data_IF_343786341544
#
_entry.id   IF_343786341544
#
_cell.length_a   1.000
_cell.length_b   1.000
_cell.length_c   1.000
_cell.angle_alpha   90.00
_cell.angle_beta   90.00
_cell.angle_gamma   90.00
#
_symmetry.space_group_name_H-M   'P 1'
#
loop_
_entity.id
_entity.type
_entity.pdbx_description
1 polymer ?
#
# COMPACT_ATOMS: atom_id res chain seq x y z
N UNK A 1 12.79 -9.74 31.69
CA UNK A 1 13.94 -8.97 30.97
C UNK A 1 13.65 -8.67 29.62
N UNK A 2 13.85 -6.89 29.88
CA UNK A 2 13.45 -6.29 29.01
C UNK A 2 14.49 -6.73 27.70
N UNK A 3 13.70 -7.22 26.27
CA UNK A 3 14.13 -7.88 25.26
C UNK A 3 14.67 -5.87 24.43
N UNK A 4 16.27 -6.01 24.62
CA UNK A 4 16.62 -4.49 23.50
C UNK A 4 16.61 -4.61 21.90
N UNK A 5 15.45 -4.28 21.76
CA UNK A 5 14.97 -4.38 20.17
C UNK A 5 16.37 -3.05 19.73
N UNK A 6 17.31 -3.61 19.27
CA UNK A 6 18.36 -2.69 18.57
C UNK A 6 17.79 -1.81 17.81
N UNK A 7 17.17 -0.19 17.56
CA UNK A 7 17.02 0.52 16.97
C UNK A 7 17.83 0.69 15.51
N UNK A 8 17.65 0.52 14.60
CA UNK A 8 18.60 0.60 13.47
C UNK A 8 18.35 2.38 12.98
N UNK A 9 19.83 2.66 13.28
CA UNK A 9 19.42 4.03 12.63
C UNK A 9 19.18 3.89 11.06
N UNK A 10 18.37 5.06 11.16
CA UNK A 10 17.69 5.57 9.37
C UNK A 10 18.43 5.39 8.35
N UNK A 11 18.04 5.21 7.14
CA UNK A 11 18.90 4.58 6.30
C UNK A 11 19.49 6.16 5.90
N UNK A 12 20.32 6.02 5.55
CA UNK A 12 21.30 7.41 5.05
C UNK A 12 21.11 7.71 3.79
N UNK A 13 20.46 8.65 3.37
CA UNK A 13 19.97 9.24 2.01
C UNK A 13 20.79 10.36 1.49
N UNK A 14 20.95 10.98 0.02
CA UNK A 14 21.17 11.92 -0.36
C UNK A 14 20.60 13.18 0.22
N UNK A 15 19.22 13.16 0.51
CA UNK A 15 18.44 14.28 0.77
C UNK A 15 18.17 14.66 2.53
N UNK A 16 18.96 13.90 3.27
CA UNK A 16 19.10 14.10 4.41
C UNK A 16 19.16 15.59 5.30
N UNK A 17 19.82 16.36 4.07
CA UNK A 17 19.78 17.53 4.42
C UNK A 17 18.89 18.61 4.18
N UNK A 18 17.77 18.28 3.14
CA UNK A 18 16.95 18.90 3.07
C UNK A 18 15.45 19.13 4.63
N UNK A 19 15.08 20.62 4.10
CA UNK A 19 13.98 20.91 4.67
C UNK A 19 12.97 20.34 4.05
N UNK A 20 11.68 19.55 4.71
CA UNK A 20 10.37 18.93 4.68
C UNK A 20 10.11 19.61 2.94
N UNK A 21 9.77 20.76 2.84
CA UNK A 21 9.34 21.60 1.26
C UNK A 21 10.37 21.12 0.33
N UNK A 22 11.65 21.18 0.69
CA UNK A 22 12.35 21.06 -0.48
C UNK A 22 12.68 19.67 -0.68
N UNK A 23 12.11 18.73 0.60
CA UNK A 23 12.07 17.22 -0.20
C UNK A 23 11.16 16.96 -0.67
N UNK A 24 9.94 17.40 -0.48
CA UNK A 24 8.46 16.88 -0.72
C UNK A 24 8.34 17.59 -2.29
N UNK A 25 8.93 18.76 -2.26
CA UNK A 25 9.27 19.35 -3.96
C UNK A 25 10.07 19.12 -5.03
N UNK A 26 10.80 17.57 -4.68
CA UNK A 26 11.23 16.64 -5.31
C UNK A 26 10.09 15.70 -6.49
N UNK A 27 9.00 15.27 -5.71
CA UNK A 27 7.90 15.01 -6.58
C UNK A 27 7.02 16.07 -7.51
N UNK A 28 7.45 17.04 -7.38
CA UNK A 28 6.82 18.04 -7.91
C UNK A 28 7.20 17.40 -9.53
N UNK A 29 6.52 17.77 -10.65
CA UNK A 29 6.57 17.38 -12.22
C UNK A 29 7.95 17.77 -12.73
N UNK A 30 8.06 19.01 -12.41
CA UNK A 30 9.33 19.62 -12.88
C UNK A 30 10.31 19.34 -12.64
N UNK A 31 10.76 18.75 -11.69
CA UNK A 31 11.85 17.77 -10.74
C UNK A 31 11.93 16.37 -10.91
N UNK A 32 10.99 16.00 -10.69
CA UNK A 32 10.79 14.16 -10.55
C UNK A 32 11.34 13.68 -12.09
N UNK A 33 11.00 13.97 -12.98
CA UNK A 33 11.27 13.14 -13.97
C UNK A 33 12.65 14.17 -14.77
N UNK A 34 13.57 14.90 -13.67
CA UNK A 34 14.79 15.10 -13.65
C UNK A 34 15.28 14.25 -12.59
N UNK A 35 15.40 13.64 -12.28
CA UNK A 35 15.56 12.67 -11.13
C UNK A 35 16.17 11.45 -12.19
N UNK A 36 17.34 10.94 -11.42
CA UNK A 36 18.23 9.72 -12.18
C UNK A 36 16.58 8.53 -11.19
N UNK A 37 16.75 7.15 -11.21
CA UNK A 37 16.13 6.23 -10.59
C UNK A 37 16.50 5.89 -8.93
N UNK A 38 17.46 5.97 -8.66
CA UNK A 38 18.18 5.73 -7.63
C UNK A 38 17.68 7.31 -6.91
N UNK A 39 17.58 8.63 -7.41
CA UNK A 39 17.43 9.71 -6.70
C UNK A 39 15.96 9.83 -6.04
N UNK A 40 15.06 9.37 -7.14
CA UNK A 40 14.06 9.37 -6.73
C UNK A 40 13.46 7.83 -6.12
N UNK A 41 14.33 6.83 -5.90
CA UNK A 41 14.29 5.99 -4.66
C UNK A 41 15.13 6.32 -2.92
N UNK A 42 16.13 7.64 -3.45
CA UNK A 42 16.70 8.48 -2.06
C UNK A 42 15.78 9.32 -1.48
N UNK A 43 14.81 9.94 -2.53
CA UNK A 43 14.18 10.18 -1.85
C UNK A 43 12.44 9.59 -1.45
N UNK A 44 12.24 8.79 -1.69
CA UNK A 44 11.37 8.18 -0.97
C UNK A 44 11.54 6.97 0.32
N UNK A 45 12.59 6.96 -0.03
CA UNK A 45 13.47 6.70 1.85
C UNK A 45 13.49 7.62 2.59
N UNK A 46 13.41 9.00 1.97
CA UNK A 46 14.23 10.26 2.90
C UNK A 46 12.42 10.55 3.21
N UNK A 47 11.40 10.26 2.78
CA UNK A 47 10.12 10.15 2.90
C UNK A 47 9.91 9.67 4.43
N UNK A 48 9.91 8.41 3.84
CA UNK A 48 9.74 7.11 5.02
C UNK A 48 10.19 7.52 6.43
N UNK A 49 11.64 7.96 6.26
CA UNK A 49 12.64 8.17 7.51
C UNK A 49 11.82 9.14 7.64
N UNK A 50 11.05 10.00 7.59
CA UNK A 50 10.90 11.27 8.23
C UNK A 50 9.31 10.75 9.04
N UNK A 51 8.57 10.03 8.05
CA UNK A 51 7.20 9.84 8.36
C UNK A 51 6.99 8.58 9.55
N UNK A 52 8.24 7.71 9.72
CA UNK A 52 7.99 6.40 10.60
C UNK A 52 8.74 7.19 11.85
N UNK A 53 9.83 8.60 11.64
CA UNK A 53 10.23 8.76 13.29
C UNK A 53 9.12 9.91 13.54
N UNK A 54 8.37 10.72 13.06
CA UNK A 54 7.42 10.94 13.45
C UNK A 54 6.06 10.67 13.81
N UNK A 55 6.13 9.19 13.99
CA UNK A 55 5.20 8.10 14.75
C UNK A 55 6.06 7.07 15.43
N UNK A 56 7.51 7.50 15.66
CA UNK A 56 8.18 7.23 16.78
C UNK A 56 8.36 5.26 16.44
N UNK A 57 8.50 5.13 15.12
CA UNK A 57 8.70 3.84 15.11
C UNK A 57 9.88 3.96 13.95
N UNK A 58 10.74 2.12 13.77
CA UNK A 58 11.66 2.03 13.02
C UNK A 58 11.25 2.44 11.17
N UNK A 59 11.55 2.95 10.39
CA UNK A 59 11.61 3.73 8.83
C UNK A 59 11.95 1.89 8.07
N UNK A 60 11.04 1.60 7.22
CA UNK A 60 10.70 0.92 6.57
C UNK A 60 11.96 0.84 5.31
N UNK A 61 12.78 -0.23 4.80
CA UNK A 61 13.45 -0.35 3.97
C UNK A 61 12.78 0.08 2.44
N UNK A 62 13.06 1.43 1.95
CA UNK A 62 12.63 1.24 0.30
C UNK A 62 13.12 0.83 -0.77
N UNK A 63 12.42 0.24 -1.24
CA UNK A 63 12.83 -0.54 -2.65
C UNK A 63 12.49 -0.52 -4.10
N UNK A 64 12.77 -0.79 -5.20
CA UNK A 64 11.64 -1.05 -6.53
C UNK A 64 11.75 -2.43 -7.12
N UNK A 65 10.70 -2.88 -7.65
CA UNK A 65 10.99 -4.18 -8.25
C UNK A 65 10.28 -4.12 -9.64
N UNK A 66 10.59 -5.27 -10.48
CA UNK A 66 9.37 -5.23 -11.39
C UNK A 66 8.39 -5.92 -11.17
N UNK A 67 6.96 -5.37 -11.31
CA UNK A 67 5.80 -5.59 -10.94
C UNK A 67 4.61 -5.81 -12.54
N UNK A 68 4.01 -6.25 -12.36
CA UNK A 68 2.81 -6.65 -13.18
C UNK A 68 1.58 -6.23 -12.85
N UNK A 69 0.83 -5.34 -13.94
CA UNK A 69 -0.61 -5.11 -14.01
C UNK A 69 -0.89 -3.68 -12.66
N UNK A 70 -1.36 -2.95 -12.07
CA UNK A 70 -1.92 -1.84 -11.85
C UNK A 70 -1.19 -1.93 -10.28
N UNK A 71 -0.71 -2.21 -9.27
CA UNK A 71 0.25 -2.65 -8.13
C UNK A 71 1.02 -1.68 -8.20
N UNK A 72 0.93 -0.38 -7.70
CA UNK A 72 1.63 0.92 -7.13
C UNK A 72 3.02 0.51 -6.33
N UNK A 73 2.88 -0.32 -5.20
CA UNK A 73 3.68 -1.05 -4.41
C UNK A 73 2.75 -2.05 -3.35
N UNK A 74 3.74 -2.34 -2.47
CA UNK A 74 3.20 -2.59 -1.06
C UNK A 74 4.50 -2.94 0.20
N UNK A 75 3.87 -3.22 1.28
CA UNK A 75 4.44 -3.63 2.54
C UNK A 75 4.82 -5.08 2.80
N UNK A 76 6.12 -5.52 3.03
CA UNK A 76 6.43 -6.61 3.22
C UNK A 76 7.15 -6.45 4.61
N UNK A 77 7.33 -7.31 5.80
CA UNK A 77 8.87 -7.87 6.06
C UNK A 77 9.70 -6.29 6.28
N UNK A 78 9.31 -4.97 7.33
CA UNK A 78 9.76 -3.82 7.56
C UNK A 78 10.61 -3.16 6.15
N UNK A 79 9.83 -3.36 4.64
CA UNK A 79 10.03 -2.89 3.80
C UNK A 79 8.97 -2.31 3.05
N UNK A 80 8.99 -1.18 2.07
CA UNK A 80 8.30 -0.62 0.73
C UNK A 80 8.88 -1.34 -0.74
N UNK A 81 8.00 -2.23 -1.42
CA UNK A 81 8.58 -2.29 -2.91
C UNK A 81 7.80 -1.43 -3.31
N UNK A 82 8.58 -0.79 -4.16
CA UNK A 82 7.58 0.26 -5.38
C UNK A 82 7.60 -0.61 -6.50
N UNK A 83 7.19 -0.25 -7.47
CA UNK A 83 6.77 -1.07 -8.53
C UNK A 83 7.92 0.29 -9.70
N UNK A 84 8.86 -0.77 -10.41
CA UNK A 84 9.81 -0.14 -10.90
C UNK A 84 9.73 0.90 -11.94
N UNK A 85 8.43 0.20 -12.86
CA UNK A 85 7.98 0.70 -14.12
C UNK A 85 7.47 2.38 -13.84
N UNK A 86 6.50 2.49 -12.11
CA UNK A 86 5.75 3.48 -11.84
C UNK A 86 6.99 4.56 -11.54
N UNK A 87 7.97 4.22 -10.80
CA UNK A 87 8.95 4.77 -10.01
C UNK A 87 9.74 5.72 -11.32
N UNK A 88 10.59 4.71 -12.23
CA UNK A 88 11.23 4.82 -13.15
C UNK A 88 10.38 5.89 -14.27
N UNK A 89 9.73 5.15 -15.27
CA UNK A 89 9.23 5.63 -16.38
C UNK A 89 8.07 6.22 -15.98
N UNK A 90 7.45 6.07 -15.31
CA UNK A 90 5.57 6.92 -15.23
C UNK A 90 4.16 5.95 -15.42
N UNK A 91 4.95 4.36 -15.90
CA UNK A 91 4.20 3.08 -15.80
C UNK A 91 3.60 2.22 -15.06
N UNK A 92 2.86 1.45 -15.87
CA UNK A 92 2.41 0.06 -15.76
C UNK A 92 3.21 -0.60 -16.50
N UNK A 93 3.28 -2.02 -16.32
CA UNK A 93 3.55 -3.11 -17.36
C UNK A 93 2.61 -3.84 -16.66
N UNK A 94 1.77 -3.75 -18.15
CA UNK A 94 0.20 -4.99 -18.40
C UNK A 94 0.47 -6.13 -19.43
N UNK A 95 -0.12 -7.64 -19.14
CA UNK A 95 0.07 -8.76 -20.09
C UNK A 95 -0.97 -7.93 -20.95
N UNK A 96 -1.05 -8.36 -22.50
CA UNK A 96 -1.13 -8.36 -23.29
C UNK A 96 -1.50 -9.37 -24.28
N UNK A 97 -2.45 -9.85 -25.52
CA UNK A 97 -2.19 -10.92 -26.27
C UNK A 97 -1.63 -10.31 -28.01
N UNK A 98 -0.45 -10.43 -28.49
CA UNK A 98 -0.10 -10.40 -30.35
C UNK A 98 -0.92 -11.00 -30.76
N UNK A 99 -1.13 -10.33 -32.33
CA UNK A 99 -1.42 -10.89 -33.15
C UNK A 99 -0.71 -12.59 -33.80
N UNK A 100 0.17 -13.15 -32.57
CA UNK A 100 0.15 -14.38 -32.86
C UNK A 100 -0.54 -15.18 -31.69
N UNK A 101 -1.00 -14.51 -30.34
CA UNK A 101 -1.19 -15.40 -29.85
C UNK A 101 -0.47 -15.33 -28.40
N UNK A 102 0.87 -14.59 -28.81
CA UNK A 102 2.22 -14.72 -27.88
C UNK A 102 1.60 -13.69 -26.87
N UNK A 103 1.89 -14.03 -25.16
CA UNK A 103 1.76 -12.95 -24.15
C UNK A 103 3.12 -11.90 -24.45
N UNK A 104 2.42 -10.63 -24.26
CA UNK A 104 3.67 -9.38 -24.38
C UNK A 104 3.00 -8.72 -23.36
N UNK A 105 4.49 -8.16 -23.13
CA UNK A 105 4.38 -6.48 -21.99
C UNK A 105 4.07 -5.40 -22.26
N UNK A 106 2.72 -4.79 -22.31
CA UNK A 106 2.64 -3.31 -22.57
C UNK A 106 2.64 -2.33 -21.59
N UNK A 107 3.08 -1.35 -21.98
CA UNK A 107 3.72 0.05 -20.76
C UNK A 107 2.34 1.06 -20.61
N UNK A 108 1.61 1.34 -20.37
CA UNK A 108 0.45 2.16 -19.56
C UNK A 108 0.39 3.43 -19.10
N UNK A 109 0.79 4.09 -19.56
CA UNK A 109 1.20 5.61 -18.45
C UNK A 109 -0.15 5.94 -17.45
N UNK A 110 0.74 6.32 -16.14
CA UNK A 110 0.25 6.52 -14.80
C UNK A 110 0.50 7.93 -14.92
N UNK A 111 -0.86 8.30 -15.09
CA UNK A 111 -1.39 9.65 -14.71
C UNK A 111 -1.26 10.09 -13.13
N UNK A 112 -0.02 11.44 -13.15
CA UNK A 112 0.44 11.92 -12.01
C UNK A 112 1.31 10.59 -11.24
N UNK A 113 2.30 9.51 -11.76
CA UNK A 113 3.03 8.79 -11.38
C UNK A 113 3.93 9.51 -10.04
N UNK A 114 4.49 10.35 -10.22
CA UNK A 114 5.03 11.23 -9.07
C UNK A 114 4.07 11.34 -7.91
N UNK A 115 3.31 11.74 -7.75
CA UNK A 115 2.18 12.10 -6.38
C UNK A 115 1.27 10.49 -6.25
N UNK A 116 1.35 9.95 -6.66
CA UNK A 116 0.88 8.45 -6.09
C UNK A 116 1.98 7.70 -6.15
N UNK A 117 3.30 7.74 -6.09
CA UNK A 117 4.51 7.52 -5.31
C UNK A 117 4.57 7.75 -3.99
N UNK A 118 3.68 9.14 -4.00
CA UNK A 118 4.53 9.46 -2.88
C UNK A 118 2.99 9.40 -1.99
N UNK A 119 1.91 9.03 -2.34
CA UNK A 119 1.30 8.50 -1.84
C UNK A 119 1.06 7.22 -1.62
N UNK A 120 1.46 6.39 -2.14
CA UNK A 120 2.30 5.28 -1.93
C UNK A 120 3.10 4.58 -0.94
N UNK A 121 4.01 5.75 -0.58
CA UNK A 121 4.99 5.56 0.46
C UNK A 121 4.71 5.76 1.83
N UNK A 122 3.66 6.86 1.71
CA UNK A 122 2.86 7.34 3.04
C UNK A 122 1.32 5.95 3.51
N UNK A 123 1.27 5.35 2.45
CA UNK A 123 0.23 4.33 2.47
C UNK A 123 1.06 3.25 3.09
N UNK A 124 2.13 2.71 2.38
CA UNK A 124 2.69 1.34 2.80
C UNK A 124 3.84 1.66 3.79
N UNK A 125 4.37 3.07 4.23
CA UNK A 125 4.93 3.14 5.89
C UNK A 125 3.87 3.28 6.54
N UNK A 126 2.53 3.88 6.60
CA UNK A 126 1.58 3.34 7.87
C UNK A 126 1.23 1.64 7.78
N UNK A 127 1.30 0.88 7.12
CA UNK A 127 1.68 -0.73 7.02
C UNK A 127 3.02 -1.14 7.65
N UNK A 128 3.78 -0.30 7.85
CA UNK A 128 4.82 -0.27 8.31
C UNK A 128 4.98 -0.10 9.56
N UNK A 129 4.08 1.35 9.84
CA UNK A 129 3.85 1.38 11.72
C UNK A 129 2.47 0.12 12.15
N UNK A 130 1.62 0.02 11.69
CA UNK A 130 0.33 -0.79 11.94
C UNK A 130 1.47 -1.89 12.22
N UNK A 131 2.51 -2.78 11.06
CA UNK A 131 3.13 -3.92 11.91
C UNK A 131 4.25 -3.68 12.84
N UNK A 132 4.79 -2.30 13.09
CA UNK A 132 5.54 -2.36 14.26
C UNK A 132 4.53 -2.29 15.82
N UNK A 133 3.37 -2.09 15.66
CA UNK A 133 2.62 -1.81 16.76
C UNK A 133 1.41 -2.72 17.04
N UNK A 134 1.62 -4.06 16.31
CA UNK A 134 1.37 -5.34 16.02
C UNK A 134 -0.30 -5.27 15.82
N UNK A 135 -0.51 -3.96 15.27
CA UNK A 135 -1.61 -3.89 14.58
C UNK A 135 -2.31 -4.43 12.85
N UNK A 136 -1.48 -5.40 12.60
CA UNK A 136 -1.89 -5.70 11.31
C UNK A 136 -2.90 -6.98 11.67
N UNK A 137 -3.85 -6.97 11.06
CA UNK A 137 -4.89 -8.24 11.19
C UNK A 137 -4.29 -9.52 10.24
N UNK A 138 -4.21 -10.78 10.66
CA UNK A 138 -4.04 -11.99 10.04
C UNK A 138 -5.03 -12.11 9.11
N UNK A 139 -6.54 -11.67 9.27
CA UNK A 139 -7.74 -12.10 8.30
C UNK A 139 -7.69 -10.89 7.27
N UNK A 140 -8.04 -10.45 6.06
CA UNK A 140 -6.92 -10.15 5.17
C UNK A 140 -8.05 -10.12 3.32
N UNK A 141 -8.82 -9.19 3.17
CA UNK A 141 -9.21 -9.39 1.80
C UNK A 141 -8.71 -8.28 0.96
N UNK A 142 -8.07 -9.23 -0.05
CA UNK A 142 -7.36 -9.17 -1.47
C UNK A 142 -7.57 -7.74 -2.13
N UNK A 143 -7.23 -6.97 -3.08
CA UNK A 143 -7.67 -5.97 -4.26
C UNK A 143 -8.58 -6.13 -4.67
N UNK A 144 -8.05 -7.52 -5.41
CA UNK A 144 -8.41 -8.55 -6.68
C UNK A 144 -9.79 -9.09 -6.52
N UNK A 145 -10.63 -9.60 -5.01
CA UNK A 145 -11.50 -10.40 -4.45
C UNK A 145 -12.91 -9.29 -4.41
N UNK A 146 -12.59 -8.04 -4.04
CA UNK A 146 -13.44 -7.28 -4.44
C UNK A 146 -13.26 -5.90 -3.56
N UNK A 147 -13.10 -4.99 -4.33
CA UNK A 147 -11.74 -3.44 -4.26
C UNK A 147 -12.56 -2.67 -3.29
N UNK A 148 -13.89 -2.42 -3.32
CA UNK A 148 -14.35 -1.56 -2.16
C UNK A 148 -14.50 -1.88 -1.10
N UNK A 149 -14.88 -3.56 -0.55
CA UNK A 149 -14.14 -4.10 0.78
C UNK A 149 -13.07 -3.74 0.81
N UNK A 150 -11.90 -4.46 0.34
CA UNK A 150 -10.65 -4.05 0.36
C UNK A 150 -10.45 -2.80 0.94
N UNK A 151 -10.82 -1.44 0.00
CA UNK A 151 -10.54 -0.02 0.25
C UNK A 151 -10.91 0.54 1.49
N UNK A 152 -12.23 -0.39 2.44
CA UNK A 152 -12.59 -0.02 3.74
C UNK A 152 -12.61 -0.73 4.93
N UNK A 153 -11.91 -1.90 4.27
CA UNK A 153 -11.03 -2.66 5.92
C UNK A 153 -10.79 -1.61 6.17
N UNK A 154 -10.25 -2.13 7.95
CA UNK A 154 -9.73 -1.18 9.02
C UNK A 154 -8.28 -0.90 8.70
N UNK A 155 -7.37 -1.80 8.36
CA UNK A 155 -5.91 -1.34 8.03
C UNK A 155 -5.64 -0.68 7.06
N UNK A 156 -6.71 -0.70 5.80
CA UNK A 156 -6.72 0.14 4.64
C UNK A 156 -7.20 1.37 4.82
N UNK A 157 -7.84 1.71 4.99
CA UNK A 157 -8.85 2.71 6.00
C UNK A 157 -7.88 3.94 6.46
N UNK A 158 -6.91 3.37 7.04
CA UNK A 158 -5.88 4.19 7.90
C UNK A 158 -5.03 4.24 6.80
N UNK A 159 -4.43 3.51 6.22
CA UNK A 159 -3.03 3.68 5.21
C UNK A 159 -3.86 4.50 4.19
N UNK A 160 -5.06 4.46 3.54
CA UNK A 160 -5.15 5.05 2.54
C UNK A 160 -5.21 6.95 2.46
N UNK A 161 -6.17 6.70 4.10
CA UNK A 161 -6.40 8.07 4.67
C UNK A 161 -5.10 8.79 4.78
N UNK A 162 -4.40 8.09 5.51
CA UNK A 162 -2.70 9.02 5.97
C UNK A 162 -2.06 9.38 4.08
N UNK A 163 -2.22 8.04 3.41
CA UNK A 163 -1.48 8.68 2.02
C UNK A 163 -2.10 9.42 1.69
N UNK A 164 -3.00 10.22 1.72
CA UNK A 164 -4.02 11.29 0.63
C UNK A 164 -3.62 12.07 1.24
N UNK A 165 -4.01 12.44 3.02
CA UNK A 165 -3.48 13.76 3.93
C UNK A 165 -2.26 13.77 3.95
N UNK A 166 -1.45 13.04 3.49
CA UNK A 166 0.06 13.35 3.59
C UNK A 166 0.35 14.04 2.54
N UNK A 167 -0.23 13.52 1.06
CA UNK A 167 0.34 13.79 -0.19
C UNK A 167 -0.16 14.85 -0.98
N UNK A 168 -1.69 15.48 -0.30
CA UNK A 168 -2.06 16.71 -0.35
C UNK A 168 -1.79 17.59 0.51
N UNK A 169 -1.19 17.52 1.38
CA UNK A 169 -0.97 18.37 2.35
C UNK A 169 0.72 18.54 1.50
N UNK A 170 1.49 17.77 0.80
CA UNK A 170 2.39 17.73 0.26
C UNK A 170 2.79 18.56 -1.02
N UNK A 171 1.48 18.40 -1.78
CA UNK A 171 1.26 19.51 -2.66
C UNK A 171 0.66 20.59 -2.37
N UNK A 172 -0.18 20.71 -1.37
CA UNK A 172 -0.28 22.30 -0.58
C UNK A 172 0.95 23.01 -0.48
N UNK A 173 1.81 22.58 -0.04
CA UNK A 173 3.14 23.24 1.01
C UNK A 173 4.34 23.30 -0.62
N UNK A 174 4.36 22.40 -0.99
CA UNK A 174 5.10 22.43 -2.58
C UNK A 174 4.70 24.11 -3.57
N UNK A 175 3.62 23.56 -3.91
CA UNK A 175 2.51 24.81 -4.61
C UNK A 175 2.40 26.26 -3.67
N UNK A 176 2.30 26.51 -2.43
CA UNK A 176 2.49 27.43 -1.89
C UNK A 176 4.38 28.02 -1.65
N UNK A 177 4.87 27.44 -1.61
CA UNK A 177 6.50 27.54 -1.61
C UNK A 177 6.70 27.68 -3.23
N UNK A 178 6.65 27.48 -4.51
CA UNK A 178 7.18 27.37 -5.43
C UNK A 178 6.55 28.79 -6.36
N UNK A 179 5.34 28.68 -5.46
CA UNK A 179 4.42 29.88 -6.06
C UNK A 179 3.49 29.66 -7.82
N UNK A 180 3.66 28.08 -8.37
CA UNK A 180 3.40 27.57 -9.42
C UNK A 180 1.94 26.70 -9.01
N UNK A 181 1.27 26.48 -10.06
CA UNK A 181 0.58 24.96 -10.20
C UNK A 181 1.45 23.92 -10.72
N UNK A 182 0.89 22.79 -10.44
CA UNK A 182 1.56 21.52 -10.85
C UNK A 182 0.43 20.47 -11.17
N UNK A 183 0.71 20.78 -12.88
CA UNK A 183 -0.74 19.36 -13.62
C UNK A 183 -0.84 18.47 -13.07
N UNK A 184 0.30 17.56 -12.53
CA UNK A 184 0.16 16.36 -12.07
C UNK A 184 -0.14 16.73 -10.36
N UNK A 185 0.07 17.12 -10.04
CA UNK A 185 -0.77 17.99 -9.04
C UNK A 185 -1.98 17.65 -8.70
N UNK A 186 -2.69 18.79 -9.77
CA UNK A 186 -4.32 18.82 -10.03
C UNK A 186 -5.00 17.28 -10.40
N UNK A 187 -4.37 16.56 -11.37
CA UNK A 187 -4.74 15.58 -11.89
C UNK A 187 -4.99 14.58 -10.81
N UNK A 188 -3.78 14.55 -10.12
CA UNK A 188 -3.65 13.83 -8.59
C UNK A 188 -4.80 14.14 -7.81
N UNK A 189 -5.05 15.29 -7.25
CA UNK A 189 -6.39 15.76 -6.45
C UNK A 189 -7.45 15.72 -6.95
N UNK A 190 -7.83 15.53 -8.46
CA UNK A 190 -8.51 15.09 -9.46
C UNK A 190 -9.41 13.34 -8.87
N UNK A 191 -8.10 12.33 -9.17
CA UNK A 191 -8.27 11.15 -8.84
C UNK A 191 -8.42 10.69 -7.65
N UNK A 192 -7.95 11.46 -6.32
CA UNK A 192 -8.47 11.03 -4.79
C UNK A 192 -9.36 11.66 -4.78
N UNK A 193 -10.46 12.54 -5.27
CA UNK A 193 -12.11 13.03 -5.26
C UNK A 193 -12.82 12.43 -5.86
N UNK A 194 -12.64 11.45 -6.96
CA UNK A 194 -13.43 10.68 -7.58
C UNK A 194 -13.10 8.67 -6.80
N UNK A 195 -12.10 9.11 -6.15
CA UNK A 195 -11.99 7.68 -5.40
C UNK A 195 -12.02 7.42 -3.61
N UNK A 196 -12.77 8.20 -3.29
CA UNK A 196 -12.79 8.71 -1.97
C UNK A 196 -13.10 7.72 -0.67
N UNK A 197 -12.65 7.45 0.29
CA UNK A 197 -13.25 6.11 1.22
C UNK A 197 -15.57 6.31 1.17
N UNK A 198 -15.85 7.32 1.01
CA UNK A 198 -16.74 7.26 0.89
C UNK A 198 -17.36 7.16 -0.28
N UNK A 199 -17.07 6.87 -1.49
CA UNK A 199 -17.40 6.37 -3.03
C UNK A 199 -17.55 5.05 -2.59
N UNK A 200 -16.59 4.65 -1.99
CA UNK A 200 -15.93 3.00 -1.88
C UNK A 200 -17.26 2.02 -1.31
N UNK A 201 -17.30 2.92 0.36
CA UNK A 201 -18.36 2.53 1.71
C UNK A 201 -19.95 2.79 0.63
N UNK A 202 -20.31 3.56 0.26
CA UNK A 202 -21.37 3.70 -1.10
C UNK A 202 -21.96 2.39 -1.75
N UNK A 203 -20.76 2.06 -2.77
CA UNK A 203 -20.56 0.48 -3.38
C UNK A 203 -20.33 -0.49 -2.78
N UNK A 204 -20.04 -0.55 -1.36
CA UNK A 204 -20.23 -1.65 -0.51
C UNK A 204 -21.58 -1.68 -0.05
N UNK A 205 -21.87 -0.68 0.45
CA UNK A 205 -22.78 -0.82 1.11
C UNK A 205 -23.85 -0.99 0.15
N UNK A 206 -24.02 -0.56 -1.35
CA UNK A 206 -25.20 -1.01 -2.22
C UNK A 206 -24.82 -2.61 -2.62
N UNK A 207 -23.73 -2.79 -2.89
CA UNK A 207 -23.21 -4.13 -3.30
C UNK A 207 -23.92 -5.47 -2.84
N UNK A 208 -23.37 -5.32 -1.25
CA UNK A 208 -23.91 -6.01 0.23
C UNK A 208 -25.29 -6.03 0.98
N UNK A 209 -26.20 -4.80 0.47
CA UNK A 209 -27.31 -4.49 0.78
C UNK A 209 -27.20 -4.18 2.44
N UNK A 210 -25.91 -3.38 2.91
CA UNK A 210 -25.77 -3.19 4.28
C UNK A 210 -25.16 -1.72 4.40
N UNK A 211 -26.01 -1.01 4.92
CA UNK A 211 -25.51 0.24 5.46
C UNK A 211 -24.44 0.52 6.74
N UNK A 212 -24.30 -0.48 6.85
CA UNK A 212 -23.45 -0.51 8.40
C UNK A 212 -22.08 -1.40 7.59
N UNK A 213 -22.07 -1.53 6.43
CA UNK A 213 -21.19 -2.69 6.24
C UNK A 213 -19.39 -2.83 6.26
N UNK A 214 -19.13 -1.39 6.53
CA UNK A 214 -17.74 -1.36 7.23
C UNK A 214 -17.62 -1.91 8.80
N UNK A 215 -19.07 -1.54 9.79
CA UNK A 215 -19.08 -2.23 10.70
C UNK A 215 -18.96 -3.98 10.58
N UNK A 216 -19.76 -4.04 9.43
CA UNK A 216 -20.04 -5.96 9.16
C UNK A 216 -18.74 -6.27 9.11
N UNK A 217 -17.75 -5.75 8.36
CA UNK A 217 -16.72 -6.01 7.78
C UNK A 217 -15.30 -5.91 9.12
N UNK A 218 -15.63 -5.06 10.09
CA UNK A 218 -14.63 -5.08 11.06
C UNK A 218 -15.29 -6.69 12.14
N UNK A 219 -16.60 -6.40 12.07
CA UNK A 219 -17.01 -7.69 13.09
C UNK A 219 -16.05 -8.83 11.98
N UNK A 220 -16.55 -9.02 11.08
CA UNK A 220 -15.74 -10.21 10.87
C UNK A 220 -14.16 -10.99 10.66
N UNK A 221 -13.67 -9.71 10.19
CA UNK A 221 -11.99 -9.85 10.71
C UNK A 221 -11.83 -10.47 12.06
N UNK A 222 -12.24 -9.24 13.11
CA UNK A 222 -12.23 -9.72 14.74
C UNK A 222 -12.36 -11.24 14.72
N UNK A 223 -13.66 -11.70 14.46
CA UNK A 223 -14.00 -12.78 14.81
C UNK A 223 -13.27 -13.87 14.15
N UNK A 224 -12.79 -14.31 12.60
CA UNK A 224 -11.86 -14.71 12.20
C UNK A 224 -10.77 -14.95 12.92
N UNK A 225 -10.21 -13.43 13.24
CA UNK A 225 -8.64 -13.63 14.27
C UNK A 225 -8.88 -14.46 15.62
N UNK A 226 -10.39 -14.22 16.35
CA UNK A 226 -10.42 -14.91 17.57
C UNK A 226 -11.12 -16.58 17.39
N UNK A 227 -10.94 -16.53 16.37
CA UNK A 227 -11.78 -18.31 16.03
C UNK A 227 -12.92 -18.19 16.06
N UNK A 228 -13.66 -17.13 16.86
CA UNK A 228 -15.46 -17.11 16.79
C UNK A 228 -16.49 -17.14 16.12
N UNK A 229 -17.33 -18.06 16.09
CA UNK A 229 -18.78 -17.93 15.18
C UNK A 229 -19.46 -17.48 15.97
N UNK A 230 -20.54 -16.43 15.07
CA UNK A 230 -21.72 -15.63 15.24
C UNK A 230 -22.98 -16.81 14.82
N UNK A 231 -23.60 -16.66 15.54
CA UNK A 231 -25.13 -17.74 15.89
C UNK A 231 -26.13 -17.41 14.55
N UNK A 232 -26.28 -15.93 14.24
CA UNK A 232 -27.28 -15.48 13.59
C UNK A 232 -26.44 -14.86 12.90
N UNK A 233 -25.43 -14.61 11.83
CA UNK A 233 -24.85 -13.71 10.75
C UNK A 233 -25.97 -13.21 9.89
N UNK A 234 -25.39 -11.60 9.92
CA UNK A 234 -26.47 -10.86 8.44
C UNK A 234 -26.41 -11.28 6.68
N UNK A 235 -27.11 -11.37 5.92
CA UNK A 235 -26.64 -11.76 4.99
C UNK A 235 -25.15 -11.25 4.56
N UNK A 236 -24.75 -10.03 4.68
CA UNK A 236 -23.74 -9.22 4.38
C UNK A 236 -22.74 -10.26 5.24
N UNK A 237 -22.75 -10.39 6.32
CA UNK A 237 -21.78 -11.09 7.51
C UNK A 237 -21.23 -12.61 6.66
N UNK A 238 -21.92 -13.20 6.07
CA UNK A 238 -21.82 -14.32 5.38
C UNK A 238 -21.58 -14.43 3.85
N UNK A 239 -21.92 -13.16 3.35
CA UNK A 239 -21.39 -12.66 1.90
C UNK A 239 -19.95 -12.32 2.10
N UNK A 240 -19.72 -11.42 2.64
CA UNK A 240 -17.67 -11.16 3.05
C UNK A 240 -17.53 -12.70 3.45
N UNK A 241 -17.97 -13.67 4.63
CA UNK A 241 -17.21 -14.65 4.99
C UNK A 241 -17.33 -15.89 3.61
N UNK A 242 -17.72 -15.63 2.89
CA UNK A 242 -17.59 -16.95 1.66
C UNK A 242 -16.99 -16.09 0.69
N UNK A 243 -17.00 -14.48 0.68
CA UNK A 243 -15.75 -14.28 -0.24
C UNK A 243 -14.02 -14.70 0.43
N UNK A 244 -14.19 -14.26 1.66
CA UNK A 244 -12.86 -14.91 2.21
C UNK A 244 -12.57 -16.44 2.13
N UNK A 245 -13.48 -17.38 2.49
CA UNK A 245 -13.39 -18.46 2.34
C UNK A 245 -13.26 -19.03 0.49
N UNK A 246 -13.39 -18.03 -0.04
CA UNK A 246 -13.46 -18.60 -1.85
C UNK A 246 -11.70 -17.67 -1.77
N UNK A 247 -11.49 -16.97 -1.45
CA UNK A 247 -9.56 -16.80 -1.33
C UNK A 247 -8.87 -17.07 -0.86
N UNK A 248 -8.99 -17.30 0.50
CA UNK A 248 -8.66 -18.89 1.09
C UNK A 248 -7.84 -19.84 0.13
N UNK A 249 -10.00 -20.55 -0.25
CA UNK A 249 -9.27 -21.29 -0.99
C UNK A 249 -8.15 -21.23 -2.21
N UNK A 250 -8.35 -20.03 -3.34
CA UNK A 250 -7.66 -19.94 -4.24
C UNK A 250 -6.23 -19.83 -4.07
N UNK A 251 -5.58 -18.95 -2.77
CA UNK A 251 -4.53 -19.11 -2.25
C UNK A 251 -3.81 -20.50 -2.13
N UNK A 252 -4.61 -21.50 -1.35
CA UNK A 252 -4.58 -23.00 -1.72
C UNK A 252 -4.17 -23.64 -2.67
N UNK A 253 -5.39 -23.51 -3.73
CA UNK A 253 -5.31 -24.20 -4.98
C UNK A 253 -3.77 -23.37 -5.74
N UNK A 254 -3.33 -22.60 -5.88
CA UNK A 254 -2.32 -21.58 -6.81
C UNK A 254 -1.03 -22.08 -5.77
N UNK A 255 -0.86 -22.04 -4.29
CA UNK A 255 -0.01 -22.59 -3.92
C UNK A 255 0.22 -24.62 -4.22
N UNK A 256 -0.71 -25.20 -4.23
CA UNK A 256 -0.79 -26.61 -4.92
C UNK A 256 0.24 -26.52 -6.66
N UNK A 257 -0.51 -25.60 -7.05
CA UNK A 257 -0.06 -25.55 -8.60
C UNK A 257 1.35 -25.24 -8.79
N UNK A 258 1.74 -24.31 -7.79
CA UNK A 258 3.60 -23.92 -7.69
C UNK A 258 4.27 -25.08 -7.66
N UNK A 259 3.66 -25.81 -6.22
CA UNK A 259 4.48 -27.31 -5.92
C UNK A 259 4.72 -28.10 -6.61
N UNK A 260 3.93 -28.26 -7.72
CA UNK A 260 3.58 -29.55 -8.68
C UNK A 260 4.44 -29.07 -9.52
N UNK A 261 4.70 -27.64 -10.16
CA UNK A 261 5.60 -27.10 -11.34
C UNK A 261 6.87 -26.91 -10.41
N UNK A 262 7.49 -26.74 -9.27
CA UNK A 262 8.39 -27.10 -9.19
C UNK A 262 9.28 -28.57 -8.99
N UNK A 263 8.02 -29.37 -8.61
CA UNK A 263 8.47 -30.60 -8.69
C UNK A 263 8.45 -31.36 -10.18
N UNK A 264 7.84 -31.21 -10.71
CA UNK A 264 8.19 -31.10 -12.34
C UNK A 264 9.51 -30.89 -12.80
N UNK A 265 9.89 -29.45 -12.53
CA UNK A 265 11.42 -28.89 -13.02
C UNK A 265 12.05 -29.39 -12.21
N UNK A 266 12.08 -30.10 -11.26
CA UNK A 266 13.35 -30.79 -10.29
C UNK A 266 13.43 -32.36 -11.17
N UNK A 267 12.16 -32.72 -11.34
CA UNK A 267 12.38 -33.92 -11.93
C UNK A 267 13.04 -33.52 -13.30
N UNK A 268 12.90 -33.07 -13.92
CA UNK A 268 13.67 -32.56 -15.74
C UNK A 268 14.58 -32.10 -15.17
N UNK A 269 15.40 -31.78 -14.28
CA UNK A 269 16.61 -31.46 -14.12
C UNK A 269 17.68 -32.56 -13.98
N UNK A 270 17.21 -33.19 -12.57
CA UNK A 270 17.46 -34.60 -12.32
C UNK A 270 17.94 -36.14 -13.55
N UNK A 271 16.32 -35.88 -14.55
CA UNK A 271 16.56 -36.50 -16.08
C UNK A 271 17.85 -36.32 -16.41
N UNK A 272 18.24 -34.87 -16.73
CA UNK A 272 19.10 -33.86 -17.74
C UNK A 272 20.73 -34.61 -16.83
N UNK A 273 20.44 -34.32 -15.45
CA UNK A 273 21.80 -34.97 -15.05
C UNK A 273 21.98 -36.55 -15.01
N UNK A 274 20.97 -37.36 -15.16
CA UNK A 274 21.24 -38.61 -15.26
C UNK A 274 21.75 -38.99 -17.06
N UNK A 275 20.90 -38.45 -17.88
CA UNK A 275 21.56 -38.18 -19.40
C UNK A 275 22.75 -38.18 -19.39
N UNK A 276 23.42 -36.66 -18.79
CA UNK A 276 24.29 -36.18 -18.99
C UNK A 276 25.61 -37.43 -18.37
N UNK A 277 25.59 -37.73 -17.32
CA UNK A 277 26.33 -38.81 -16.25
C UNK A 277 26.78 -40.66 -17.69
N UNK A 278 25.70 -41.35 -18.10
CA UNK A 278 24.96 -41.71 -19.02
C UNK A 278 25.72 -41.33 -20.29
N UNK A 279 25.76 -40.28 -20.77
CA UNK A 279 26.65 -39.45 -22.29
C UNK A 279 27.92 -39.98 -21.54
N UNK A 280 28.70 -39.18 -20.69
CA UNK A 280 29.86 -39.20 -20.36
C UNK A 280 30.34 -40.08 -19.95
N UNK A 281 29.66 -41.48 -19.61
CA UNK A 281 30.24 -42.62 -19.44
C UNK A 281 30.62 -43.84 -20.98
N UNK A 282 29.95 -42.63 -21.75
CA UNK A 282 30.33 -43.79 -23.37
C UNK A 282 31.35 -42.98 -23.96
N UNK A 283 32.03 -42.67 -23.60
CA UNK A 283 33.25 -41.61 -24.23
C UNK A 283 34.70 -42.06 -23.33
N UNK A 284 34.37 -42.59 -21.97
CA UNK A 284 35.59 -43.32 -21.59
C UNK A 284 36.26 -44.57 -21.72
N UNK A 285 36.00 -44.33 -23.53
CA UNK A 285 36.78 -45.54 -24.55
C UNK A 285 37.55 -45.58 -25.26
N UNK A 286 38.76 -45.54 -25.06
CA UNK A 286 40.06 -46.13 -25.95
C UNK A 286 41.63 -45.47 -26.00
N UNK A 287 42.19 -46.18 -25.64
CA UNK A 287 43.47 -45.55 -26.56
C UNK A 287 44.59 -45.15 -24.91
N UNK A 288 45.45 -45.80 -24.53
CA UNK A 288 46.49 -45.68 -23.39
C UNK A 288 48.20 -45.42 -24.03
N UNK A 289 49.27 -45.75 -23.46
CA UNK A 289 50.34 -45.65 -23.41
C UNK A 289 51.74 -44.32 -23.44
N UNK A 290 51.85 -44.11 -22.17
CA UNK A 290 53.23 -43.65 -22.15
C UNK A 290 53.65 -42.26 -22.22
N UNK A 291 54.50 -41.48 -20.95
CA UNK A 291 55.67 -40.38 -20.76
C UNK A 291 55.00 -38.71 -21.08
N UNK A 292 55.61 -37.86 -20.92
CA UNK A 292 56.43 -37.94 -19.90
C UNK A 292 56.85 -36.52 -18.95
N UNK A 293 57.29 -36.34 -17.88
CA UNK A 293 57.59 -35.46 -17.13
C UNK A 293 57.18 -33.80 -17.33
N UNK A 294 57.19 -32.71 -16.33
CA UNK A 294 57.31 -31.52 -16.75
C UNK A 294 56.78 -30.72 -15.26
N UNK A 295 57.35 -30.91 -13.93
CA UNK A 295 57.09 -29.88 -12.78
C UNK A 295 55.61 -29.02 -12.38
N UNK A 296 55.67 -28.80 -11.07
CA UNK A 296 56.41 -28.12 -10.45
C UNK A 296 55.51 -28.52 -8.86
N UNK A 297 56.53 -28.66 -7.56
CA UNK A 297 56.20 -28.36 -6.15
C UNK A 297 54.27 -28.83 -5.72
N UNK A 298 54.18 -29.94 -4.86
CA UNK A 298 54.92 -29.95 -3.30
C UNK A 298 55.29 -28.65 -2.42
N UNK A 299 54.38 -28.68 -0.96
CA UNK A 299 53.94 -29.70 0.14
C UNK A 299 53.78 -28.73 1.17
N UNK A 300 52.97 -29.00 2.19
CA UNK A 300 52.23 -30.49 2.13
C UNK A 300 51.19 -30.13 3.93
N UNK A 301 50.76 -31.73 3.49
CA UNK A 301 50.23 -32.41 5.00
C UNK A 301 50.52 -31.59 6.51
N UNK A 302 49.14 -32.05 6.64
CA UNK A 302 49.34 -32.81 8.56
C UNK A 302 47.96 -33.22 8.23
N UNK A 303 47.87 -34.76 8.90
CA UNK A 303 46.83 -35.30 9.42
C UNK A 303 46.21 -35.24 10.67
N UNK A 304 45.02 -35.72 10.72
CA UNK A 304 44.37 -35.51 11.61
C UNK A 304 42.86 -36.40 11.32
N UNK A 305 42.65 -37.71 11.29
CA UNK A 305 41.73 -38.69 11.28
C UNK A 305 41.34 -38.67 12.76
N UNK A 306 40.10 -39.22 13.17
CA UNK A 306 39.71 -40.05 14.14
C UNK A 306 38.11 -40.11 13.62
N UNK A 307 37.74 -41.48 13.58
CA UNK A 307 36.48 -42.10 13.13
C UNK A 307 35.71 -42.86 14.54
N UNK A 308 34.52 -42.97 14.28
CA UNK A 308 33.60 -43.91 15.27
C UNK A 308 32.78 -43.23 16.41
N UNK A 309 31.43 -43.64 16.90
CA UNK A 309 30.41 -44.21 15.62
C UNK A 309 29.64 -44.72 16.61
N UNK A 310 28.29 -44.45 16.16
CA UNK A 310 27.13 -45.64 16.55
C UNK A 310 26.27 -45.39 17.76
N UNK A 311 25.12 -44.97 17.89
CA UNK A 311 23.77 -45.72 17.95
C UNK A 311 23.10 -44.92 18.19
N UNK A 312 21.27 -46.24 17.94
CA UNK A 312 19.92 -45.32 17.84
C UNK A 312 18.89 -45.88 18.56
N UNK A 313 18.12 -45.29 19.25
CA UNK A 313 16.79 -45.72 19.32
C UNK A 313 15.99 -44.72 20.41
N UNK A 314 14.94 -44.08 19.41
CA UNK A 314 13.16 -43.90 20.11
C UNK A 314 13.38 -43.22 21.18
N UNK A 315 12.66 -41.93 21.22
CA UNK A 315 11.38 -42.00 21.72
C UNK A 315 10.49 -40.21 21.75
N UNK A 316 8.96 -40.54 21.59
CA UNK A 316 8.10 -39.42 21.36
C UNK A 316 8.24 -38.12 21.58
N UNK A 317 7.81 -37.53 20.60
CA UNK A 317 7.43 -36.15 20.86
C UNK A 317 6.22 -35.42 20.47
N UNK A 318 5.66 -35.61 21.37
CA UNK A 318 3.93 -35.05 21.00
C UNK A 318 4.04 -33.60 21.91
N UNK A 319 3.46 -32.56 21.26
CA UNK A 319 3.47 -31.10 21.51
C UNK A 319 3.47 -30.27 20.65
N UNK A 320 2.33 -30.14 19.98
CA UNK A 320 2.26 -28.91 19.32
C UNK A 320 2.17 -27.92 19.00
N UNK A 321 2.68 -26.84 18.46
CA UNK A 321 2.78 -25.24 18.42
C UNK A 321 2.18 -24.85 17.15
N UNK A 322 1.29 -24.85 16.81
CA UNK A 322 1.46 -24.43 14.85
C UNK A 322 1.53 -22.62 15.27
N UNK A 323 2.92 -22.11 14.88
CA UNK A 323 2.75 -20.84 14.51
C UNK A 323 2.24 -20.56 12.91
N UNK A 324 1.50 -19.41 13.70
CA UNK A 324 0.84 -18.59 12.41
C UNK A 324 2.57 -17.79 11.81
N UNK A 325 2.72 -18.03 10.37
CA UNK A 325 3.41 -17.52 10.06
C UNK A 325 2.62 -16.40 8.99
N UNK A 326 2.75 -15.13 9.30
CA UNK A 326 2.23 -14.49 8.40
C UNK A 326 2.60 -14.28 6.64
N UNK A 327 1.99 -14.65 6.28
CA UNK A 327 1.98 -15.49 4.66
C UNK A 327 1.36 -13.40 3.76
N UNK A 328 2.29 -13.24 3.04
CA UNK A 328 2.39 -12.40 2.04
C UNK A 328 1.81 -12.66 1.12
N UNK A 329 0.51 -12.15 0.34
CA UNK A 329 0.01 -12.52 -1.17
C UNK A 329 1.04 -12.37 -1.94
N UNK A 330 1.81 -12.87 -2.05
CA UNK A 330 2.51 -13.01 -3.91
C UNK A 330 1.37 -13.92 -4.83
N UNK A 331 0.91 -13.13 -5.52
CA UNK A 331 -0.16 -13.97 -6.75
C UNK A 331 0.57 -13.03 -8.36
N UNK A 332 1.86 -13.14 -8.57
CA UNK A 332 1.89 -13.20 -9.91
C UNK A 332 1.28 -14.67 -11.08
N UNK A 333 0.22 -14.59 -11.54
CA UNK A 333 -0.25 -14.91 -12.83
C UNK A 333 0.76 -16.08 -13.07
N UNK A 334 0.60 -17.43 -12.92
CA UNK A 334 1.18 -18.20 -14.30
C UNK A 334 0.01 -18.50 -15.62
N UNK A 335 0.37 -18.15 -16.79
CA UNK A 335 -0.76 -18.74 -17.48
C UNK A 335 -0.23 -19.93 -18.85
N UNK A 336 -0.51 -21.25 -18.91
CA UNK A 336 0.17 -22.45 -19.40
C UNK A 336 -0.82 -22.76 -20.17
N UNK A 337 -1.25 -23.15 -21.34
CA UNK A 337 -2.76 -23.23 -21.90
C UNK A 337 -2.88 -24.28 -22.86
N UNK A 338 -3.96 -25.43 -22.85
CA UNK A 338 -4.20 -26.73 -23.22
C UNK A 338 -4.79 -27.51 -23.20
N UNK A 339 -6.14 -28.41 -22.95
CA UNK A 339 -6.71 -27.95 -24.13
C UNK A 339 -8.35 -28.37 -24.01
N UNK A 340 -8.97 -27.65 -24.38
CA UNK A 340 -10.57 -28.18 -25.49
C UNK A 340 -11.61 -28.70 -23.82
N UNK A 341 -12.32 -28.29 -24.10
CA UNK A 341 -14.27 -28.48 -24.70
C UNK A 341 -15.07 -27.06 -24.89
N UNK A 342 -15.44 -26.80 -25.73
CA UNK A 342 -16.45 -26.35 -26.39
C UNK A 342 -17.41 -25.75 -25.23
N UNK A 343 -17.71 -24.32 -25.68
CA UNK A 343 -19.55 -23.73 -26.14
C UNK A 343 -19.63 -23.02 -24.50
N UNK A 344 -19.30 -21.56 -24.44
CA UNK A 344 -19.68 -20.12 -23.79
C UNK A 344 -19.23 -19.21 -24.03
N UNK A 345 -19.83 -18.00 -24.40
CA UNK A 345 -19.61 -16.85 -24.92
C UNK A 345 -19.69 -16.18 -23.67
N UNK A 346 -18.49 -15.69 -22.60
CA UNK A 346 -18.31 -15.38 -21.40
C UNK A 346 -17.48 -13.87 -21.36
N UNK A 347 -18.16 -13.08 -21.65
CA UNK A 347 -17.36 -11.49 -21.85
C UNK A 347 -16.74 -11.31 -20.26
N UNK A 348 -15.62 -11.23 -20.01
CA UNK A 348 -14.36 -10.90 -18.91
C UNK A 348 -14.60 -9.57 -18.67
N UNK A 349 -15.49 -8.83 -18.04
CA UNK A 349 -15.56 -7.68 -17.04
C UNK A 349 -14.07 -7.74 -15.82
N UNK A 350 -13.19 -6.95 -16.51
CA UNK A 350 -12.21 -7.13 -15.80
C UNK A 350 -12.58 -5.37 -14.72
N UNK A 351 -12.82 -5.53 -13.39
CA UNK A 351 -12.97 -4.68 -12.24
C UNK A 351 -12.03 -4.43 -11.75
N UNK A 352 -11.06 -3.67 -12.36
CA UNK A 352 -10.03 -2.97 -11.69
C UNK A 352 -9.57 -2.03 -12.55
N UNK A 353 -10.42 -0.55 -11.59
CA UNK A 353 -10.17 1.00 -12.08
C UNK A 353 -8.75 1.20 -11.87
N UNK A 354 -8.11 1.19 -13.01
CA UNK A 354 -6.76 1.71 -13.45
C UNK A 354 -7.62 3.36 -13.50
N UNK A 355 -6.39 4.11 -13.03
CA UNK A 355 -6.84 5.68 -12.98
C UNK A 355 -5.90 6.12 -13.97
N UNK A 356 -6.72 6.33 -15.36
CA UNK A 356 -6.60 6.25 -16.39
C UNK A 356 -7.49 6.63 -17.60
N UNK A 357 -8.64 7.21 -17.31
CA UNK A 357 -9.65 7.25 -17.93
C UNK A 357 -10.36 8.42 -18.24
N UNK A 358 -9.88 9.59 -18.65
CA UNK A 358 -9.99 10.99 -19.16
C UNK A 358 -10.67 10.65 -20.30
N UNK A 359 -11.95 10.82 -20.64
CA UNK A 359 -12.99 10.67 -21.95
C UNK A 359 -12.17 11.36 -22.93
N UNK A 360 -11.95 10.99 -24.42
CA UNK A 360 -11.52 11.75 -25.86
C UNK A 360 -12.43 11.53 -26.94
N UNK A 361 -13.45 11.93 -27.82
CA UNK A 361 -13.56 11.65 -28.92
C UNK A 361 -14.21 10.62 -29.38
N UNK A 362 -15.77 10.45 -29.76
CA UNK A 362 -16.57 9.86 -30.76
C UNK A 362 -16.77 10.61 -31.54
N UNK A 363 -16.11 10.95 -32.44
CA UNK A 363 -16.60 11.28 -33.85
C UNK A 363 -16.62 10.55 -35.04
N UNK A 364 -17.65 10.55 -35.55
CA UNK A 364 -17.87 9.64 -37.10
C UNK A 364 -18.70 8.63 -36.63
N UNK A 365 -19.46 8.39 -37.64
CA UNK A 365 -20.75 8.88 -38.17
C UNK A 365 -21.57 8.16 -39.11
N UNK A 366 -23.09 8.97 -39.18
CA UNK A 366 -24.00 8.52 -40.46
C UNK A 366 -24.81 7.31 -39.56
N UNK A 367 -26.69 8.35 -39.48
CA UNK A 367 -27.40 7.32 -39.21
C UNK A 367 -29.04 8.32 -39.20
N UNK A 368 -29.32 8.79 -40.51
CA UNK A 368 -30.60 9.68 -40.08
C UNK A 368 -31.87 9.08 -40.58
N UNK A 369 -32.65 9.62 -39.12
CA UNK A 369 -34.08 9.69 -38.66
C UNK A 369 -34.65 10.65 -38.42
N UNK A 370 -35.56 11.41 -38.56
CA UNK A 370 -36.16 12.46 -38.94
C UNK A 370 -37.27 12.53 -37.83
N UNK A 371 -37.89 13.81 -37.04
CA UNK A 371 -38.97 13.86 -35.99
C UNK A 371 -38.41 13.77 -34.89
N UNK A 372 -39.15 15.56 -34.02
CA UNK A 372 -40.14 16.19 -34.73
C UNK A 372 -40.38 17.06 -33.39
N UNK A 373 -40.49 18.45 -33.06
CA UNK A 373 -41.07 19.20 -32.32
C UNK A 373 -40.81 18.84 -30.74
N UNK A 374 -40.15 20.28 -29.89
CA UNK A 374 -41.02 20.92 -30.36
C UNK A 374 -40.17 22.47 -28.94
N UNK A 375 -40.36 23.67 -29.08
CA UNK A 375 -40.10 24.95 -28.47
C UNK A 375 -39.95 25.01 -26.74
N UNK A 376 -38.69 25.64 -27.01
CA UNK A 376 -38.25 26.72 -26.04
C UNK A 376 -38.60 28.34 -25.52
N UNK A 377 -39.26 28.91 -24.61
CA UNK A 377 -38.85 30.06 -24.26
C UNK A 377 -37.72 30.21 -23.09
N UNK A 378 -36.68 30.97 -23.49
CA UNK A 378 -36.79 32.31 -23.96
C UNK A 378 -37.39 33.73 -22.90
N UNK A 379 -36.39 34.21 -22.51
CA UNK A 379 -36.59 35.43 -21.63
C UNK A 379 -34.95 36.28 -21.02
N UNK A 380 -34.54 36.70 -21.45
CA UNK A 380 -34.50 38.10 -21.96
C UNK A 380 -34.57 39.34 -20.84
N UNK A 381 -34.28 39.91 -20.85
CA UNK A 381 -34.27 41.26 -19.37
C UNK A 381 -32.92 41.94 -18.89
N UNK A 382 -31.87 42.61 -20.06
CA UNK A 382 -31.08 43.26 -19.52
C UNK A 382 -31.95 44.79 -18.88
N UNK A 383 -30.93 45.78 -18.18
CA UNK A 383 -31.06 47.11 -18.57
C UNK A 383 -30.47 47.74 -16.62
N UNK A 384 -29.01 47.97 -16.74
CA UNK A 384 -28.51 49.13 -16.48
C UNK A 384 -28.75 50.37 -15.73
N UNK A 385 -27.49 50.22 -14.61
CA UNK A 385 -27.33 51.98 -15.12
C UNK A 385 -27.10 52.35 -13.03
N UNK A 386 -25.78 53.00 -13.13
CA UNK A 386 -25.12 54.23 -12.23
C UNK A 386 -25.44 54.22 -11.24
N UNK A 387 -24.15 54.34 -10.32
CA UNK A 387 -24.77 56.27 -9.27
C UNK A 387 -23.84 55.67 -7.74
N UNK A 388 -22.75 56.41 -7.58
CA UNK A 388 -22.19 56.35 -6.52
C UNK A 388 -22.79 57.95 -5.69
N UNK A 389 -22.98 58.06 -4.41
CA UNK A 389 -22.77 58.86 -3.44
C UNK A 389 -22.84 59.28 -2.21
N UNK A 390 -22.29 59.46 -1.01
CA UNK A 390 -22.68 59.62 0.60
C UNK A 390 -23.52 60.56 0.62
N UNK A 391 -23.87 59.64 2.07
CA UNK A 391 -24.59 61.18 3.37
C UNK A 391 -24.68 60.48 4.01
N UNK A 392 -24.92 61.56 5.19
CA UNK A 392 -24.76 61.33 6.81
C UNK A 392 -25.95 60.86 7.82
N UNK A 393 -25.43 60.07 8.32
CA UNK A 393 -26.92 59.96 9.75
C UNK A 393 -26.59 59.03 10.79
N UNK A 394 -25.80 59.29 12.05
CA UNK A 394 -26.48 58.80 13.03
C UNK A 394 -27.42 59.60 13.68
N UNK A 395 -28.36 59.35 14.57
CA UNK A 395 -28.69 59.34 16.38
C UNK A 395 -28.68 58.39 16.74
N UNK A 396 -27.77 58.37 18.03
CA UNK A 396 -28.55 57.22 19.26
C UNK A 396 -29.44 57.37 20.24
N UNK A 397 -29.65 57.13 21.06
CA UNK A 397 -30.32 56.85 22.11
C UNK A 397 -31.63 56.03 22.57
N UNK A 398 -31.25 54.64 23.45
CA UNK A 398 -31.14 54.98 24.63
C UNK A 398 -32.29 54.36 25.52
N UNK A 399 -32.58 53.41 26.06
CA UNK A 399 -33.32 53.29 27.58
C UNK A 399 -33.80 51.77 26.97
N UNK A 400 -32.59 50.73 28.32
CA UNK A 400 -33.44 50.57 29.80
C UNK A 400 -33.88 49.51 29.96
N UNK A 401 -34.08 48.46 30.84
CA UNK A 401 -33.27 48.60 32.24
C UNK A 401 -34.01 47.66 32.58
N UNK A 402 -33.87 47.06 33.79
CA UNK A 402 -34.07 46.07 34.78
C UNK A 402 -33.58 44.63 34.50
N UNK A 403 -32.98 43.88 35.49
CA UNK A 403 -32.96 43.54 36.75
C UNK A 403 -33.74 43.07 37.46
N UNK A 404 -33.57 41.73 37.93
CA UNK A 404 -34.20 41.60 38.80
C UNK A 404 -33.09 40.38 39.53
N UNK A 405 -32.86 39.89 41.03
CA UNK A 405 -32.33 38.95 41.55
C UNK A 405 -33.02 37.93 42.66
N UNK A 406 -32.50 37.14 42.50
CA UNK A 406 -32.54 36.62 44.48
C UNK A 406 -32.79 34.89 44.06
N UNK A 407 -32.01 34.11 45.23
CA UNK A 407 -30.99 34.43 46.19
C UNK A 407 -30.81 33.48 47.01
N UNK A 408 -29.50 33.30 47.63
CA UNK A 408 -29.52 32.09 48.57
C UNK A 408 -30.07 30.27 48.65
N UNK A 409 -29.47 30.14 49.44
CA UNK A 409 -28.06 30.18 50.79
C UNK A 409 -27.56 28.13 50.73
N UNK A 410 -26.71 27.74 50.49
CA UNK A 410 -25.26 27.64 51.85
C UNK A 410 -25.67 27.03 52.78
N UNK A 411 -24.71 26.06 52.94
CA UNK A 411 -24.10 25.23 54.07
C UNK A 411 -23.68 23.79 53.79
N UNK A 412 -22.39 23.09 53.95
CA UNK A 412 -21.88 23.77 55.42
C UNK A 412 -20.89 22.44 55.43
N UNK A 413 -20.01 21.88 56.29
CA UNK A 413 -18.15 22.75 56.21
C UNK A 413 -17.38 21.75 57.17
N UNK A 414 -15.80 22.22 56.80
CA UNK A 414 -14.62 22.08 57.62
C UNK A 414 -14.19 20.36 57.95
N UNK A 415 -13.30 20.40 58.50
CA UNK A 415 -11.92 21.16 58.28
C UNK A 415 -11.00 20.16 59.11
N UNK A 416 -9.56 20.33 59.20
CA UNK A 416 -8.12 20.04 59.67
C UNK A 416 -7.62 18.50 58.77
N UNK A 417 -6.42 18.16 59.27
CA UNK A 417 -5.18 19.19 59.11
C UNK A 417 -4.15 17.99 59.47
N UNK A 418 -2.42 18.50 59.01
CA UNK A 418 -1.63 19.79 58.95
C UNK A 418 -0.14 19.42 59.04
N UNK A 419 0.75 20.21 59.20
CA UNK A 419 2.07 19.85 58.96
C UNK A 419 3.02 18.85 58.60
N UNK A 420 4.07 19.17 58.75
CA UNK A 420 5.71 19.54 58.60
C UNK A 420 6.46 19.32 56.99
N UNK A 421 6.96 20.50 56.58
CA UNK A 421 8.15 21.53 57.20
C UNK A 421 9.25 21.48 56.79
N UNK A 422 9.51 22.59 56.45
CA UNK A 422 11.12 23.37 56.48
C UNK A 422 12.11 22.72 54.85
N UNK A 423 12.25 23.85 53.79
CA UNK A 423 12.87 25.00 54.22
C UNK A 423 14.52 25.60 53.48
N UNK A 424 14.24 26.15 52.57
CA UNK A 424 15.82 26.78 52.27
C UNK A 424 15.96 27.83 51.18
N UNK A 425 15.92 28.55 51.57
CA UNK A 425 16.52 30.03 50.76
C UNK A 425 17.95 29.97 50.35
N UNK A 426 18.52 30.53 49.31
CA UNK A 426 18.78 31.96 49.40
C UNK A 426 19.16 32.19 47.73
N UNK A 427 19.59 33.60 47.61
CA UNK A 427 19.94 34.50 46.58
C UNK A 427 20.69 34.22 45.03
N UNK A 428 20.74 34.53 44.27
CA UNK A 428 20.46 36.04 43.72
C UNK A 428 21.53 36.65 42.87
N UNK A 429 21.76 36.95 42.08
CA UNK A 429 22.77 37.64 41.22
C UNK A 429 22.08 38.30 39.49
N UNK A 430 22.85 39.83 39.63
CA UNK A 430 22.14 40.13 38.14
C UNK A 430 23.36 40.67 37.50
N UNK A 431 22.68 41.03 36.09
CA UNK A 431 23.43 42.25 35.50
C UNK A 431 24.81 42.09 35.00
N UNK A 432 25.24 41.59 33.72
CA UNK A 432 26.26 42.51 33.24
C UNK A 432 26.01 42.00 31.52
#
# INVERSE_FOLDING_TARGET
MGTYVAHRSAPATRYAKLGDTQLLGLFSTDRWGKLSFSEKLDACQEVENRYAAAHNCEPCTVRAEPMTGATFGYQNNHSICLNEGVVRDGVFLTEDVDENGATVLVSVDVRASNWQTLETVFHEGTHGIQESRGQMPGTYFDPESDYDIYRIQPCEKEAFQAGQENTLRAIAAVQAAEGKQDQNAADYVAAVKAASYEASLEAAARNYGDGNIDVTLEALIQHREYGLTLQNPSESYKALSELLDRQDGQLVEAQNEADCIEGEHRLQQDALKAEALEAGAVRGGSHGAEVDDGLNSALGERSGSLTQGGTSQESEAAGGAVGGAMRGSESTGVAVGGAAQEGGTSGAAFGGAAYGGAAQGAEDGLGSASLGMGDAPSFDGGGEDAGASNDDGDPGGSSGGGSDRDGGNDSGGGQDGGQDGGGGQDSGGQDM
#
